data_IF_367265640826
#
_entry.id   IF_367265640826
#
_cell.length_a   1.000
_cell.length_b   1.000
_cell.length_c   1.000
_cell.angle_alpha   90.00
_cell.angle_beta   90.00
_cell.angle_gamma   90.00
#
_symmetry.space_group_name_H-M   'P 1'
#
loop_
_entity.id
_entity.type
_entity.pdbx_description
1 polymer ?
#
# COMPACT_ATOMS: atom_id res chain seq x y z
N UNK A 1 -16.55 -5.94 -0.27
CA UNK A 1 -15.62 -5.70 -1.45
C UNK A 1 -15.66 -6.79 -2.69
N UNK A 2 -15.94 -5.88 -4.09
CA UNK A 2 -15.70 -7.21 -5.24
C UNK A 2 -15.03 -8.16 -5.52
N UNK A 3 -15.09 -9.26 -6.07
CA UNK A 3 -13.71 -9.74 -6.66
C UNK A 3 -12.83 -8.32 -7.96
N UNK A 4 -13.57 -7.64 -8.46
CA UNK A 4 -13.14 -6.63 -9.36
C UNK A 4 -12.49 -5.58 -8.33
N UNK A 5 -13.12 -4.98 -7.37
CA UNK A 5 -12.48 -3.78 -6.31
C UNK A 5 -11.04 -4.49 -5.93
N UNK A 6 -11.68 -5.68 -5.48
CA UNK A 6 -10.44 -6.25 -4.86
C UNK A 6 -8.88 -6.64 -5.82
N UNK A 7 -8.97 -6.74 -6.82
CA UNK A 7 -7.98 -7.22 -7.99
C UNK A 7 -7.72 -5.71 -7.94
N UNK A 8 -8.43 -4.33 -8.42
CA UNK A 8 -7.62 -2.94 -8.62
C UNK A 8 -6.96 -2.57 -7.12
N UNK A 9 -7.27 -2.91 -5.84
CA UNK A 9 -6.68 -2.91 -4.78
C UNK A 9 -4.88 -3.53 -4.78
N UNK A 10 -5.33 -4.73 -5.08
CA UNK A 10 -4.04 -5.88 -5.30
C UNK A 10 -3.52 -4.88 -6.00
N UNK A 11 -3.62 -4.72 -7.56
CA UNK A 11 -2.66 -3.82 -8.32
C UNK A 11 -2.42 -2.76 -8.10
N UNK A 12 -2.99 -1.82 -7.47
CA UNK A 12 -2.40 -0.37 -6.73
C UNK A 12 -1.77 -0.56 -5.68
N UNK A 13 -1.77 -1.64 -4.33
CA UNK A 13 -1.39 -1.82 -3.39
C UNK A 13 0.13 -2.44 -4.33
N UNK A 14 0.37 -3.56 -4.69
CA UNK A 14 1.56 -3.57 -5.51
C UNK A 14 2.32 -2.58 -6.31
N UNK A 15 1.91 -1.43 -6.62
CA UNK A 15 2.45 -0.23 -7.00
C UNK A 15 3.02 0.56 -5.97
N UNK A 16 2.10 0.99 -5.19
CA UNK A 16 2.35 1.50 -3.66
C UNK A 16 3.56 1.00 -2.79
N UNK A 17 3.79 -0.66 -2.94
CA UNK A 17 5.26 -1.06 -2.36
C UNK A 17 6.49 -1.06 -3.14
N UNK A 18 5.94 -1.22 -4.47
CA UNK A 18 7.17 -0.86 -5.56
C UNK A 18 7.66 0.83 -5.49
N UNK A 19 6.73 1.62 -5.14
CA UNK A 19 7.16 2.89 -4.90
C UNK A 19 7.88 3.11 -3.70
N UNK A 20 7.52 2.71 -2.53
CA UNK A 20 8.06 2.59 -1.16
C UNK A 20 9.39 1.68 -1.02
N UNK A 21 9.40 0.83 -1.75
CA UNK A 21 11.09 -0.21 -2.12
C UNK A 21 12.07 0.80 -2.30
N UNK A 22 11.37 1.64 -3.62
CA UNK A 22 12.25 2.39 -4.12
C UNK A 22 12.69 3.73 -3.33
N UNK A 23 11.44 3.94 -2.82
CA UNK A 23 12.62 5.30 -1.96
C UNK A 23 13.16 5.12 -1.03
N UNK A 24 13.11 3.77 -0.34
CA UNK A 24 14.40 3.55 0.94
C UNK A 24 15.32 3.08 0.37
N UNK A 25 15.67 2.79 -1.60
CA UNK A 25 16.95 2.24 -1.19
C UNK A 25 17.78 3.12 -1.81
N UNK A 26 17.09 4.59 -1.86
CA UNK A 26 17.76 6.18 -1.25
C UNK A 26 19.41 6.12 -0.08
N UNK A 27 20.24 6.49 -0.70
CA UNK A 27 21.25 6.66 0.62
C UNK A 27 21.76 7.90 0.57
N UNK A 28 21.49 8.33 1.57
CA UNK A 28 21.50 8.10 2.78
C UNK A 28 20.03 7.55 3.40
N UNK A 29 19.55 6.72 3.73
CA UNK A 29 18.00 6.01 4.41
C UNK A 29 17.41 6.63 5.01
N UNK A 30 16.11 7.53 3.85
CA UNK A 30 15.22 8.01 4.50
C UNK A 30 14.61 7.92 5.63
N UNK A 31 13.81 8.70 6.49
CA UNK A 31 13.14 8.23 7.68
C UNK A 31 12.05 7.98 7.18
N UNK A 32 11.48 6.80 7.37
CA UNK A 32 10.13 5.88 7.19
C UNK A 32 9.22 6.86 7.36
N UNK A 33 8.86 7.64 8.14
CA UNK A 33 8.00 8.66 8.38
C UNK A 33 7.91 9.83 7.26
N UNK A 34 8.70 10.15 6.93
CA UNK A 34 8.81 11.31 6.13
C UNK A 34 8.30 10.58 4.48
N UNK A 35 8.45 9.48 4.31
CA UNK A 35 8.83 8.76 2.59
C UNK A 35 7.10 7.63 2.50
N UNK A 36 6.95 7.12 3.77
CA UNK A 36 6.36 6.29 3.63
C UNK A 36 4.61 6.30 3.40
N UNK A 37 4.50 7.62 4.60
CA UNK A 37 2.56 8.16 4.82
C UNK A 37 2.31 8.70 3.16
N UNK A 38 3.02 9.73 2.75
CA UNK A 38 2.88 10.24 1.26
C UNK A 38 2.65 9.24 0.00
N UNK A 39 3.33 8.28 0.11
CA UNK A 39 3.31 7.27 -0.93
C UNK A 39 2.03 6.46 -0.65
N UNK A 40 1.91 6.54 0.83
CA UNK A 40 0.49 5.63 0.95
C UNK A 40 -0.96 5.97 0.32
N UNK A 41 -0.61 7.45 0.79
CA UNK A 41 -1.95 8.53 0.60
C UNK A 41 -2.08 9.03 -0.68
N UNK A 42 -0.69 8.81 -1.77
CA UNK A 42 -0.70 9.20 -2.77
C UNK A 42 -1.75 7.50 -3.84
N UNK A 43 -1.21 7.05 -3.47
CA UNK A 43 -1.78 5.29 -3.97
C UNK A 43 -3.15 5.06 -3.34
N UNK A 44 -4.01 5.53 -2.27
CA UNK A 44 -5.31 5.34 -1.95
C UNK A 44 -6.10 6.38 -2.20
N UNK A 45 -5.57 7.76 -2.87
CA UNK A 45 -6.50 8.47 -3.46
C UNK A 45 -6.89 8.39 -5.27
N UNK A 46 -6.04 7.40 -5.75
CA UNK A 46 -6.29 6.83 -6.64
C UNK A 46 -7.52 5.39 -6.71
N UNK A 47 -7.72 5.11 -5.61
CA UNK A 47 -8.64 3.80 -5.21
C UNK A 47 -10.10 4.59 -4.57
N UNK A 48 -9.95 6.06 -3.97
CA UNK A 48 -11.01 6.36 -2.71
C UNK A 48 -12.31 6.70 -3.46
N UNK A 49 -12.51 6.59 -5.05
CA UNK A 49 -13.39 6.29 -5.74
C UNK A 49 -14.36 5.04 -5.39
N UNK A 50 -13.58 3.88 -5.25
CA UNK A 50 -14.23 2.96 -5.19
C UNK A 50 -14.83 2.96 -3.38
N UNK A 51 -14.89 3.74 -2.57
CA UNK A 51 -15.17 3.42 -1.42
C UNK A 51 -14.56 2.87 -0.25
N UNK A 52 -12.89 2.64 -0.68
CA UNK A 52 -12.05 2.42 -0.10
C UNK A 52 -11.63 3.11 0.85
N UNK A 53 -11.68 2.49 2.40
CA UNK A 53 -10.69 3.69 3.22
C UNK A 53 -9.22 3.54 3.52
N UNK A 54 -8.45 4.03 3.35
CA UNK A 54 -7.21 3.78 4.16
C UNK A 54 -6.56 2.93 4.88
N UNK A 55 -7.31 2.86 6.02
CA UNK A 55 -6.82 1.72 6.70
C UNK A 55 -7.19 0.62 6.31
N UNK A 56 -8.07 0.26 5.34
CA UNK A 56 -8.46 -1.49 4.34
C UNK A 56 -7.08 -1.66 3.70
N UNK A 57 -6.36 -0.07 2.46
CA UNK A 57 -5.76 -0.39 1.69
C UNK A 57 -4.14 -0.24 2.70
N UNK A 58 -4.06 -0.01 3.50
CA UNK A 58 -3.02 -0.15 4.55
C UNK A 58 -3.05 -1.85 4.95
N UNK A 59 -4.21 -2.21 5.13
CA UNK A 59 -4.19 -3.88 6.08
C UNK A 59 -4.07 -5.18 4.48
N UNK A 60 -4.82 -4.33 3.70
CA UNK A 60 -4.14 -5.02 2.06
C UNK A 60 -3.03 -4.98 2.13
N UNK A 61 -2.35 -3.97 2.01
CA UNK A 61 -0.87 -3.91 1.54
C UNK A 61 0.01 -4.90 2.50
N UNK A 62 -0.32 -4.87 4.20
CA UNK A 62 0.40 -5.18 4.81
C UNK A 62 0.12 -7.22 4.78
N UNK A 63 -0.93 -7.21 4.23
CA UNK A 63 -1.60 -8.76 4.30
C UNK A 63 -1.00 -9.48 2.86
N UNK A 64 -0.57 -8.93 1.64
CA UNK A 64 0.09 -8.84 0.91
C UNK A 64 1.47 -8.93 0.72
N UNK A 65 2.12 -8.11 2.12
CA UNK A 65 3.54 -8.31 2.21
C UNK A 65 3.67 -9.68 3.42
N UNK A 66 2.78 -10.09 3.90
CA UNK A 66 2.72 -11.50 4.82
C UNK A 66 2.81 -10.65 6.39
N UNK A 67 3.22 -9.19 6.58
CA UNK A 67 2.87 -8.62 7.65
C UNK A 67 1.95 -8.71 8.57
N UNK A 68 0.70 -9.69 8.19
CA UNK A 68 -0.37 -9.92 8.70
C UNK A 68 -1.00 -10.90 8.55
N UNK A 69 -2.25 -11.68 8.48
CA UNK A 69 -2.76 -12.49 8.60
C UNK A 69 -1.98 -13.98 7.70
N UNK A 70 -0.51 -14.18 8.53
CA UNK A 70 0.42 -15.18 8.63
C UNK A 70 -0.42 -15.99 9.32
N UNK A 71 -1.21 -16.93 8.68
CA UNK A 71 -1.76 -18.36 9.94
C UNK A 71 -0.40 -19.22 10.01
N UNK A 72 -0.35 -19.14 11.61
CA UNK A 72 0.93 -19.90 11.94
C UNK A 72 0.66 -21.29 11.92
#
# INVERSE_FOLDING_TARGET
MTPEQNNVVRAQGRKCVAEIQQALECRPKPKWNAVVPPIIKKHHQKIAPLGISLVAFVSSIGRMQGRYGVES
#
